data_IF_386128824898
#
_entry.id   IF_386128824898
#
_cell.length_a   1.000
_cell.length_b   1.000
_cell.length_c   1.000
_cell.angle_alpha   90.00
_cell.angle_beta   90.00
_cell.angle_gamma   90.00
#
_symmetry.space_group_name_H-M   'P 1'
#
loop_
_entity.id
_entity.type
_entity.pdbx_description
1 polymer ?
#
# COMPACT_ATOMS: atom_id res chain seq x y z
N UNK A 1 7.95 -12.41 -15.25
CA UNK A 1 7.00 -12.29 -16.38
C UNK A 1 6.46 -10.85 -16.44
N UNK A 2 6.03 -10.32 -17.63
CA UNK A 2 5.83 -9.29 -18.14
C UNK A 2 4.57 -8.80 -17.35
N UNK A 3 3.53 -9.60 -16.79
CA UNK A 3 2.22 -9.06 -16.04
C UNK A 3 2.40 -8.11 -14.85
N UNK A 4 2.11 -7.14 -14.70
CA UNK A 4 1.84 -6.60 -13.64
C UNK A 4 1.52 -7.03 -12.12
N UNK A 5 2.10 -7.45 -11.17
CA UNK A 5 1.98 -7.77 -9.70
C UNK A 5 1.57 -6.81 -8.81
N UNK A 6 0.19 -7.17 -8.08
CA UNK A 6 -0.47 -5.92 -6.89
C UNK A 6 -0.19 -6.98 -5.63
N UNK A 7 1.47 -6.33 -5.05
CA UNK A 7 1.02 -6.44 -3.28
C UNK A 7 -0.38 -6.48 -2.92
N UNK A 8 -0.94 -7.29 -2.29
CA UNK A 8 -2.09 -7.48 -1.08
C UNK A 8 -1.83 -7.97 0.27
N UNK A 9 -2.47 -7.68 1.31
CA UNK A 9 -2.67 -8.47 2.97
C UNK A 9 -1.59 -7.75 3.50
N UNK A 10 -2.35 -7.38 4.54
CA UNK A 10 -1.29 -6.90 6.05
C UNK A 10 -0.48 -5.82 5.71
N UNK A 11 -1.06 -5.13 4.69
CA UNK A 11 -0.19 -3.39 4.23
C UNK A 11 -0.15 -2.57 5.43
N UNK A 12 0.88 -2.40 5.84
CA UNK A 12 1.47 -0.89 6.55
C UNK A 12 2.30 0.37 5.75
N UNK A 13 1.93 1.23 6.42
CA UNK A 13 3.05 2.11 5.49
C UNK A 13 4.34 1.55 5.72
N UNK A 14 4.90 1.05 6.71
CA UNK A 14 6.56 0.90 6.94
C UNK A 14 6.40 -0.38 6.07
N UNK A 15 6.06 -1.33 5.76
CA UNK A 15 6.11 -2.28 5.14
C UNK A 15 5.85 -1.83 4.10
N UNK A 16 5.30 -1.07 3.01
CA UNK A 16 5.21 -0.71 1.80
C UNK A 16 6.14 -0.80 0.86
N UNK A 17 7.12 -0.30 1.28
CA UNK A 17 8.26 -0.31 0.35
C UNK A 17 8.82 -1.63 0.37
N UNK A 18 9.05 -2.57 1.15
CA UNK A 18 9.84 -3.56 1.18
C UNK A 18 8.64 -4.69 -0.10
N UNK A 19 7.81 -4.11 0.00
CA UNK A 19 6.62 -4.71 -0.99
C UNK A 19 7.01 -4.51 -2.76
N UNK A 20 7.27 -3.27 -3.12
CA UNK A 20 7.54 -2.75 -4.16
C UNK A 20 9.35 -3.48 -4.47
N UNK A 21 10.10 -3.48 -3.32
CA UNK A 21 11.25 -4.07 -3.43
C UNK A 21 11.43 -5.49 -3.53
N UNK A 22 10.33 -6.15 -3.51
CA UNK A 22 9.67 -7.22 -4.01
C UNK A 22 9.46 -7.97 -5.18
N UNK A 23 9.36 -6.80 -6.02
CA UNK A 23 8.85 -6.90 -7.43
C UNK A 23 7.52 -6.71 -7.44
N UNK A 24 6.42 -5.69 -6.52
CA UNK A 24 5.45 -5.60 -7.47
C UNK A 24 5.24 -4.21 -7.84
N UNK A 25 4.54 -4.21 -8.75
CA UNK A 25 4.26 -2.76 -9.43
C UNK A 25 3.00 -1.92 -8.80
N UNK A 26 2.41 -2.38 -7.93
CA UNK A 26 1.50 -1.49 -7.43
C UNK A 26 1.13 -2.41 -5.84
N UNK A 27 0.24 -1.54 -5.16
CA UNK A 27 -0.34 -2.16 -3.96
C UNK A 27 -1.58 -2.05 -3.59
N UNK A 28 -2.41 -2.66 -3.15
CA UNK A 28 -3.73 -2.21 -2.56
C UNK A 28 -4.11 -2.81 -1.00
N UNK A 29 -4.41 -1.73 -0.71
CA UNK A 29 -4.87 -1.20 1.10
C UNK A 29 -5.85 -1.27 0.97
N UNK A 30 -6.59 -1.29 2.00
CA UNK A 30 -8.42 -1.41 2.42
C UNK A 30 -8.26 -1.03 4.02
N UNK A 31 -7.89 -2.37 4.29
CA UNK A 31 -8.61 -1.86 6.17
C UNK A 31 -7.49 -0.84 6.64
N UNK A 32 -6.65 -0.97 6.44
CA UNK A 32 -5.60 0.13 7.23
C UNK A 32 -6.17 1.64 6.74
N UNK A 33 -6.69 2.10 5.57
CA UNK A 33 -7.49 3.04 5.50
C UNK A 33 -8.57 3.01 5.76
N UNK A 34 -9.82 2.31 5.74
CA UNK A 34 -11.14 2.42 6.14
C UNK A 34 -11.12 2.25 7.69
N UNK A 35 -10.42 1.16 8.23
CA UNK A 35 -10.41 1.46 10.45
C UNK A 35 -9.91 2.34 10.43
N UNK A 36 -9.09 2.99 9.97
CA UNK A 36 -8.31 4.19 10.55
C UNK A 36 -8.85 5.42 11.62
N UNK A 37 -8.86 6.08 12.44
CA UNK A 37 -9.50 7.03 12.93
C UNK A 37 -10.16 8.60 11.93
N UNK A 38 -8.91 8.62 11.03
CA UNK A 38 -8.96 9.59 9.58
C UNK A 38 -8.69 9.02 8.91
N UNK A 39 -9.62 8.20 8.09
CA UNK A 39 -9.67 8.02 6.61
C UNK A 39 -8.64 8.11 5.60
N UNK A 40 -8.93 9.75 5.55
CA UNK A 40 -8.64 10.72 4.45
C UNK A 40 -6.68 10.85 4.82
N UNK A 41 -6.86 11.60 6.09
CA UNK A 41 -5.70 11.40 6.47
C UNK A 41 -4.57 10.20 6.22
N UNK A 42 -4.91 9.09 6.75
CA UNK A 42 -4.38 8.08 6.45
C UNK A 42 -4.26 7.54 5.01
N UNK A 43 -5.11 7.94 3.88
CA UNK A 43 -5.23 7.89 2.53
C UNK A 43 -3.91 8.44 2.58
N UNK A 44 -3.81 9.87 2.46
CA UNK A 44 -2.94 10.60 1.99
C UNK A 44 -1.05 10.36 2.56
N UNK A 45 -1.46 9.41 3.77
CA UNK A 45 -0.13 9.17 4.10
C UNK A 45 0.19 8.02 2.98
N UNK A 46 -0.46 6.96 2.64
CA UNK A 46 -0.42 6.07 1.60
C UNK A 46 0.00 6.74 0.11
N UNK A 47 -0.55 8.06 -0.33
CA UNK A 47 -0.64 8.40 -1.53
C UNK A 47 0.90 9.26 -1.41
N UNK A 48 1.51 9.68 -0.25
CA UNK A 48 2.67 10.62 -0.35
C UNK A 48 4.01 8.90 -0.41
N UNK A 49 3.49 8.23 -0.16
CA UNK A 49 4.43 7.14 -0.32
C UNK A 49 4.64 6.14 -1.72
N UNK A 50 3.61 6.20 -2.08
CA UNK A 50 3.51 5.60 -3.41
C UNK A 50 4.41 5.67 -4.73
N UNK A 51 4.89 4.67 -5.06
CA UNK A 51 5.86 4.55 -6.12
C UNK A 51 4.88 5.05 -7.45
#
# INVERSE_FOLDING_TARGET
GDLPLIGIGGLTIARAAGVYEAGADCISVVSDVLRHNNPEKRLLAWLAIAQ
#
